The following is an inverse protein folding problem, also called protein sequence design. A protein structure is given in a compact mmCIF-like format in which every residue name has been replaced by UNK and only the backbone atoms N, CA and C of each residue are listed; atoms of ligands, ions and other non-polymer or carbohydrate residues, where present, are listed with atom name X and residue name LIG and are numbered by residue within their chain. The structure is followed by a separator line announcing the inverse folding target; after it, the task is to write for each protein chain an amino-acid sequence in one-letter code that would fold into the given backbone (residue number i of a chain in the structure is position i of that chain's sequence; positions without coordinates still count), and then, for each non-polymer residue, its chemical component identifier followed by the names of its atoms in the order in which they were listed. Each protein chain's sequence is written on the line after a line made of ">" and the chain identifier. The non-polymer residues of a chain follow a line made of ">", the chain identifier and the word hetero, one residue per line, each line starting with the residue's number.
data_IF_493572090289
#
_entry.id   IF_493572090289
#
_cell.length_a   1.000
_cell.length_b   1.000
_cell.length_c   1.000
_cell.angle_alpha   90.00
_cell.angle_beta   90.00
_cell.angle_gamma   90.00
#
_symmetry.space_group_name_H-M   'P 1'
#
loop_
_entity.id
_entity.type
_entity.pdbx_description
1 polymer ?
#
# COMPACT_ATOMS: atom_id res chain seq x y z
N UNK A 1 9.41 20.69 -13.67
CA UNK A 1 9.10 19.61 -12.96
C UNK A 1 8.13 20.42 -11.53
N UNK A 2 7.26 19.95 -11.22
CA UNK A 2 6.98 20.34 -9.77
C UNK A 2 7.32 19.55 -9.16
N UNK A 3 8.21 20.04 -8.22
CA UNK A 3 8.89 19.72 -6.58
C UNK A 3 7.53 19.01 -6.15
N UNK A 4 7.19 18.18 -5.95
CA UNK A 4 6.64 17.09 -4.99
C UNK A 4 7.34 17.46 -3.50
N UNK A 5 6.95 18.59 -2.86
CA UNK A 5 7.08 19.06 -1.54
C UNK A 5 6.49 18.04 -0.63
N UNK A 6 7.47 16.74 -0.35
CA UNK A 6 6.50 15.73 0.36
C UNK A 6 6.53 16.06 1.72
N UNK A 7 5.48 16.63 2.24
CA UNK A 7 5.34 16.66 3.84
C UNK A 7 5.28 15.13 3.70
N UNK A 8 6.19 14.84 4.95
CA UNK A 8 6.28 13.58 5.54
C UNK A 8 5.16 13.33 6.19
N UNK A 9 4.48 12.22 5.19
CA UNK A 9 2.91 11.24 5.51
C UNK A 9 3.59 9.92 6.30
N UNK A 10 3.54 9.52 7.34
CA UNK A 10 3.69 8.65 7.68
C UNK A 10 3.39 7.17 7.16
N UNK A 11 4.18 6.69 6.00
CA UNK A 11 4.81 5.56 5.33
C UNK A 11 4.75 4.34 6.30
N UNK A 12 3.76 3.63 6.15
CA UNK A 12 4.21 1.90 6.54
C UNK A 12 4.78 1.32 5.59
N UNK A 13 5.81 0.86 5.52
CA UNK A 13 6.79 -0.07 4.67
C UNK A 13 6.80 -1.32 5.05
N UNK A 14 6.22 -1.90 3.95
CA UNK A 14 6.47 -3.59 3.95
C UNK A 14 6.98 -3.87 2.72
N UNK A 15 8.48 -4.66 3.40
CA UNK A 15 9.58 -5.28 2.59
C UNK A 15 9.76 -4.08 1.16
N UNK A 16 9.09 -4.48 -0.13
CA UNK A 16 9.51 -3.51 -0.81
C UNK A 16 8.22 -2.66 -1.39
N UNK A 17 7.41 -2.61 -0.23
CA UNK A 17 6.14 -1.63 -0.85
C UNK A 17 5.75 -0.47 0.16
N UNK A 18 4.91 0.30 0.08
CA UNK A 18 4.30 1.50 0.35
C UNK A 18 3.29 1.46 0.50
N UNK A 19 2.39 1.70 1.30
CA UNK A 19 1.27 2.72 0.69
C UNK A 19 1.23 4.16 0.25
N UNK A 20 0.19 4.99 -0.17
CA UNK A 20 0.58 5.98 -0.71
C UNK A 20 -0.87 6.59 -0.42
N UNK A 21 -1.18 7.98 -0.18
CA UNK A 21 -2.28 8.40 -0.18
C UNK A 21 -1.97 9.77 -1.06
N UNK A 22 -2.85 9.81 -2.40
CA UNK A 22 -3.27 11.45 -3.17
C UNK A 22 -4.72 11.44 -2.70
N UNK A 23 -4.81 12.56 -2.44
CA UNK A 23 -6.23 13.45 -2.93
C UNK A 23 -7.11 12.20 -1.62
N UNK A 24 -6.70 12.33 -0.73
CA UNK A 24 -7.60 11.53 -0.09
C UNK A 24 -8.33 9.39 -0.05
N UNK A 25 -7.15 9.19 -1.23
CA UNK A 25 -7.36 7.74 -1.47
C UNK A 25 -6.26 7.44 -1.64
N UNK A 26 -5.78 6.33 -0.69
CA UNK A 26 -4.86 5.09 -0.71
C UNK A 26 -4.30 4.23 -1.55
N UNK A 27 -3.06 4.02 -2.15
CA UNK A 27 -3.48 2.60 -2.70
C UNK A 27 -1.66 2.53 -2.53
N UNK A 28 -1.06 1.36 -2.93
CA UNK A 28 0.23 0.83 -2.87
C UNK A 28 0.87 1.04 -4.06
N UNK A 29 2.43 1.69 -3.55
CA UNK A 29 3.56 1.45 -4.84
C UNK A 29 4.67 0.93 -4.22
N UNK A 30 5.61 0.77 -5.01
CA UNK A 30 6.96 0.15 -4.93
C UNK A 30 7.84 1.47 -4.43
N UNK A 31 9.05 1.24 -4.01
CA UNK A 31 9.87 1.85 -3.53
C UNK A 31 10.60 2.68 -4.66
N UNK A 32 10.57 2.49 -5.76
CA UNK A 32 10.79 2.74 -7.10
C UNK A 32 9.93 3.74 -7.61
N UNK A 33 8.76 3.87 -6.64
CA UNK A 33 7.82 5.03 -7.01
C UNK A 33 6.87 4.26 -8.06
N UNK A 34 6.89 3.06 -8.80
CA UNK A 34 5.79 2.73 -9.21
C UNK A 34 4.63 2.35 -8.24
N UNK A 35 3.35 3.09 -9.04
CA UNK A 35 1.77 2.38 -8.83
C UNK A 35 1.51 0.77 -8.93
N UNK A 36 1.65 0.07 -7.77
CA UNK A 36 1.34 -1.13 -8.02
C UNK A 36 -0.45 -1.25 -7.59
N UNK A 37 -1.01 -0.68 -6.56
CA UNK A 37 -2.28 -0.83 -6.89
C UNK A 37 -3.01 1.01 -6.45
N UNK A 38 -3.89 1.39 -7.73
CA UNK A 38 -4.52 3.05 -7.84
C UNK A 38 -4.89 3.25 -6.62
N UNK A 39 -4.73 4.28 -5.96
CA UNK A 39 -5.51 5.45 -5.08
C UNK A 39 -6.95 5.59 -5.36
N UNK A 40 -7.57 4.34 -4.73
CA UNK A 40 -8.88 4.44 -4.86
C UNK A 40 -9.41 4.08 -3.42
N UNK A 41 -8.92 3.39 -2.76
CA UNK A 41 -9.53 3.43 -1.44
C UNK A 41 -9.44 3.94 -0.63
N UNK A 42 -10.27 4.06 0.44
CA UNK A 42 -10.99 5.08 1.30
C UNK A 42 -9.74 4.73 2.34
N UNK A 43 -9.50 3.53 2.82
CA UNK A 43 -8.03 3.52 3.73
C UNK A 43 -7.76 1.74 3.29
N UNK A 44 -5.82 1.62 3.32
CA UNK A 44 -5.47 0.80 3.65
C UNK A 44 -4.70 0.59 4.75
N UNK A 45 -5.07 -1.14 5.49
CA UNK A 45 -4.30 -1.16 6.50
C UNK A 45 -2.87 -2.47 6.89
N UNK A 46 -2.03 -2.30 6.74
CA UNK A 46 -1.18 -3.53 7.23
C UNK A 46 -1.35 -4.27 8.64
N UNK A 47 -1.86 -5.29 8.54
CA UNK A 47 -1.72 -6.28 10.09
C UNK A 47 -0.81 -6.91 10.11
N UNK A 48 0.18 -6.76 10.55
CA UNK A 48 1.80 -6.94 10.30
C UNK A 48 1.48 -8.48 10.93
N UNK A 49 1.57 -8.34 12.41
CA UNK A 49 1.37 -9.66 13.21
C UNK A 49 0.67 -11.23 12.57
N UNK A 50 -0.04 -11.09 10.99
CA UNK A 50 -0.95 -11.75 10.22
C UNK A 50 -0.76 -11.75 8.91
N UNK A 51 0.63 -11.21 8.63
CA UNK A 51 0.55 -10.89 6.97
C UNK A 51 -0.46 -10.61 6.15
N UNK A 52 -1.44 -9.70 6.39
CA UNK A 52 -3.13 -9.35 5.74
C UNK A 52 -3.04 -7.64 5.69
N UNK A 53 -3.53 -7.81 4.55
CA UNK A 53 -4.18 -6.26 4.07
C UNK A 53 -5.12 -6.41 4.53
N UNK A 54 -5.91 -5.04 5.43
CA UNK A 54 -6.94 -4.77 5.18
C UNK A 54 -7.67 -3.36 3.89
N UNK A 55 -8.20 -3.44 2.97
CA UNK A 55 -8.61 -2.34 2.23
C UNK A 55 -10.05 -2.02 2.62
N UNK A 56 -10.37 -0.83 2.52
CA UNK A 56 -12.06 -0.32 2.56
C UNK A 56 -12.14 0.65 1.17
N UNK A 57 -13.13 0.66 0.99
CA UNK A 57 -13.95 1.23 -0.02
C UNK A 57 -15.19 1.24 0.03
N UNK A 58 -15.78 2.36 -0.15
CA UNK A 58 -17.17 2.23 0.08
C UNK A 58 -18.22 1.40 0.68
N UNK A 59 -17.95 1.90 2.24
CA UNK A 59 -18.25 0.88 4.03
C UNK A 59 -18.03 -0.93 3.12
N UNK A 60 -17.46 -1.07 2.20
CA UNK A 60 -17.18 -2.57 2.12
C UNK A 60 -15.63 -3.22 2.39
N UNK A 61 -15.59 -3.92 3.00
CA UNK A 61 -14.23 -4.34 3.69
C UNK A 61 -13.86 -5.38 2.68
N UNK A 62 -12.24 -5.87 2.84
CA UNK A 62 -11.79 -6.82 2.02
C UNK A 62 -10.36 -7.07 2.88
N UNK A 63 -10.22 -8.67 3.14
CA UNK A 63 -9.02 -8.92 3.79
C UNK A 63 -8.18 -10.01 2.57
N UNK A 64 -6.72 -9.56 2.32
CA UNK A 64 -6.07 -10.56 1.49
C UNK A 64 -4.84 -10.69 2.62
N UNK A 65 -4.89 -11.80 2.38
CA UNK A 65 -3.49 -12.42 3.37
C UNK A 65 -2.06 -12.18 1.96
N UNK A 66 -0.77 -11.66 2.83
CA UNK A 66 0.10 -11.48 1.36
C UNK A 66 0.76 -12.86 1.81
N UNK A 67 1.18 -13.40 1.16
CA UNK A 67 1.66 -14.75 1.64
C UNK A 67 3.37 -14.26 0.39
N UNK A 68 4.53 -13.83 0.76
CA UNK A 68 5.75 -13.88 0.45
C UNK A 68 5.84 -14.34 -0.73
N UNK A 69 5.96 -14.66 -1.59
CA UNK A 69 6.08 -15.42 -2.81
C UNK A 69 7.67 -15.88 -2.18
N UNK A 70 7.66 -16.47 -1.84
CA UNK A 70 9.11 -16.65 -1.84
C UNK A 70 10.03 -17.59 -2.43
N UNK A 71 10.57 -16.86 -2.98
CA UNK A 71 12.50 -17.32 -3.97
C UNK A 71 11.86 -19.00 -4.37
N UNK A 72 11.39 -18.50 -5.60
CA UNK A 72 10.96 -19.39 -6.44
C UNK A 72 12.43 -19.62 -7.52
N UNK A 73 13.53 -19.83 -6.45
CA UNK A 73 14.86 -20.41 -7.03
C UNK A 73 14.81 -20.94 -8.21
N UNK A 74 14.61 -21.23 -9.70
CA UNK A 74 14.48 -21.89 -11.07
C UNK A 74 16.48 -22.02 -10.83
#
# INVERSE_FOLDING_TARGET
>A
MKDFESEEKDYTVYGNYRIVKIEDKYGIQTLDCKIVIEPVFDSITWLEDFNLIEFRLNNKTAIYKFDEISKLSI
#
